data_IF_386066430882
#
_entry.id   IF_386066430882
#
_cell.length_a   1.000
_cell.length_b   1.000
_cell.length_c   1.000
_cell.angle_alpha   90.00
_cell.angle_beta   90.00
_cell.angle_gamma   90.00
#
_symmetry.space_group_name_H-M   'P 1'
#
loop_
_entity.id
_entity.type
_entity.pdbx_description
1 polymer ?
#
# COMPACT_ATOMS: atom_id res chain seq x y z
N UNK A 1 27.72 9.65 -8.56
CA UNK A 1 29.61 8.94 -9.34
C UNK A 1 29.83 10.42 -10.59
N UNK A 2 28.63 10.75 -11.62
CA UNK A 2 29.15 11.64 -12.26
C UNK A 2 29.19 12.65 -11.63
N UNK A 3 28.97 13.27 -11.20
CA UNK A 3 28.89 14.58 -10.55
C UNK A 3 30.20 14.63 -9.86
N UNK A 4 31.31 13.48 -9.02
CA UNK A 4 32.45 13.52 -8.68
C UNK A 4 33.78 12.87 -9.21
N UNK A 5 33.15 13.29 -10.90
CA UNK A 5 33.95 12.53 -11.49
C UNK A 5 34.30 10.92 -12.30
N UNK A 6 33.91 10.20 -11.54
CA UNK A 6 33.97 8.64 -11.78
C UNK A 6 32.97 8.17 -12.73
N UNK A 7 32.23 8.54 -13.70
CA UNK A 7 31.49 8.19 -14.65
C UNK A 7 31.52 9.55 -15.42
N UNK A 8 31.61 8.91 -17.12
CA UNK A 8 31.79 10.21 -18.05
C UNK A 8 30.75 10.66 -18.24
N UNK A 9 29.95 9.95 -18.44
CA UNK A 9 28.31 9.88 -18.88
C UNK A 9 27.49 8.73 -18.29
N UNK A 10 26.15 9.61 -18.22
CA UNK A 10 25.54 8.93 -17.37
C UNK A 10 24.18 8.07 -18.54
N UNK A 11 24.19 7.09 -18.74
CA UNK A 11 23.44 5.89 -19.27
C UNK A 11 22.02 6.20 -18.76
N UNK A 12 21.00 7.04 -19.71
CA UNK A 12 19.60 7.55 -19.00
C UNK A 12 18.85 5.89 -18.57
N UNK A 13 19.00 4.60 -19.57
CA UNK A 13 18.18 3.53 -19.18
C UNK A 13 19.15 2.68 -17.73
N UNK A 14 19.73 2.31 -17.48
CA UNK A 14 20.47 2.21 -16.69
C UNK A 14 20.29 2.62 -15.28
N UNK A 15 20.07 4.17 -15.18
CA UNK A 15 19.81 5.28 -14.35
C UNK A 15 18.58 5.06 -13.52
N UNK A 16 17.77 4.84 -14.79
CA UNK A 16 16.41 4.70 -14.56
C UNK A 16 16.19 3.16 -13.59
N UNK A 17 16.81 2.38 -14.34
CA UNK A 17 16.84 0.99 -14.04
C UNK A 17 17.12 0.46 -12.35
N UNK A 18 18.35 1.05 -12.30
CA UNK A 18 18.62 1.05 -10.57
C UNK A 18 18.11 2.45 -9.62
N UNK A 19 17.33 3.26 -10.30
CA UNK A 19 16.13 4.04 -9.54
C UNK A 19 15.67 3.44 -9.10
N UNK A 20 14.80 3.25 -10.29
CA UNK A 20 13.07 1.97 -9.74
C UNK A 20 13.25 0.80 -9.34
N UNK A 21 14.63 -0.09 -9.33
CA UNK A 21 15.24 -1.11 -8.48
C UNK A 21 14.90 -0.97 -7.02
N UNK A 22 14.80 0.53 -6.25
CA UNK A 22 14.55 0.84 -5.14
C UNK A 22 13.18 1.66 -4.87
N UNK A 23 12.96 3.01 -6.26
CA UNK A 23 11.76 3.53 -5.85
C UNK A 23 10.56 2.68 -5.62
N UNK A 24 9.75 1.27 -6.09
CA UNK A 24 9.07 0.77 -6.09
C UNK A 24 8.86 0.29 -5.00
N UNK A 25 10.10 -0.61 -4.27
CA UNK A 25 10.57 -1.13 -3.09
C UNK A 25 10.52 -0.26 -1.90
N UNK A 26 11.19 0.73 -2.18
CA UNK A 26 10.92 1.51 -0.77
C UNK A 26 9.66 1.86 -0.43
N UNK A 27 8.60 2.68 -1.73
CA UNK A 27 7.52 2.60 -1.37
C UNK A 27 6.49 1.48 -0.64
N UNK A 28 6.76 0.02 -1.06
CA UNK A 28 6.14 -0.90 0.07
C UNK A 28 6.96 -1.02 0.94
N UNK A 29 7.79 -0.80 1.67
CA UNK A 29 8.11 -0.20 2.86
C UNK A 29 7.21 0.62 3.89
N UNK A 30 6.71 1.66 3.32
CA UNK A 30 5.57 2.74 3.41
C UNK A 30 4.74 1.48 3.66
N UNK A 31 3.92 1.12 2.55
CA UNK A 31 2.95 0.01 2.40
C UNK A 31 2.54 -1.15 3.79
N UNK A 32 3.99 -1.39 4.43
CA UNK A 32 4.31 -2.41 5.01
C UNK A 32 3.90 -1.53 6.68
N UNK A 33 4.42 -0.95 6.37
CA UNK A 33 4.39 -0.08 7.66
C UNK A 33 2.60 0.81 8.02
N UNK A 34 2.39 1.09 6.65
CA UNK A 34 1.23 1.85 7.27
C UNK A 34 -0.16 0.72 7.53
N UNK A 35 0.11 -0.95 7.15
CA UNK A 35 -0.58 -2.09 7.48
C UNK A 35 -0.76 -2.46 8.65
N UNK A 36 1.11 -2.26 9.14
CA UNK A 36 1.34 -2.67 10.52
C UNK A 36 0.61 -1.37 11.36
N UNK A 37 0.74 -0.27 11.31
CA UNK A 37 -0.19 0.87 11.79
C UNK A 37 -1.79 0.03 11.92
N UNK A 38 -2.42 -0.26 11.20
CA UNK A 38 -3.98 -0.71 10.83
C UNK A 38 -4.17 -1.66 11.84
N UNK A 39 -3.44 -2.34 11.70
CA UNK A 39 -3.62 -3.79 12.76
C UNK A 39 -3.50 -3.00 14.24
N UNK A 40 -2.28 -2.42 14.87
CA UNK A 40 -2.02 -2.10 16.23
C UNK A 40 -3.31 -1.24 16.49
N UNK A 41 -3.51 -0.38 15.74
CA UNK A 41 -4.93 0.40 16.19
C UNK A 41 -6.30 0.05 16.41
N UNK A 42 -6.21 -1.00 15.43
CA UNK A 42 -7.31 -1.99 15.22
C UNK A 42 -7.42 -2.80 16.57
N UNK A 43 -6.57 -3.44 16.70
CA UNK A 43 -6.04 -4.04 18.06
C UNK A 43 -6.12 -3.36 19.22
N UNK A 44 -5.56 -2.11 19.53
CA UNK A 44 -5.54 -1.40 21.02
C UNK A 44 -6.89 -0.80 20.96
N UNK A 45 -7.63 -0.11 19.73
CA UNK A 45 -8.81 0.71 20.07
C UNK A 45 -9.74 -0.27 20.24
N UNK A 46 -10.17 -1.74 19.77
CA UNK A 46 -11.20 -2.54 19.47
C UNK A 46 -10.92 -3.68 20.23
N UNK A 47 -9.53 -4.03 20.45
CA UNK A 47 -9.42 -5.60 20.63
C UNK A 47 -9.39 -6.65 19.64
N UNK A 48 -9.39 -6.03 18.26
CA UNK A 48 -9.69 -7.00 17.33
C UNK A 48 -8.51 -8.01 16.70
N UNK A 49 -8.69 -8.89 16.39
CA UNK A 49 -7.54 -10.33 16.20
C UNK A 49 -7.57 -9.75 14.63
N UNK A 50 -6.31 -10.69 13.74
CA UNK A 50 -6.23 -10.76 12.20
C UNK A 50 -7.19 -11.95 12.32
N UNK A 51 -8.12 -11.98 10.75
CA UNK A 51 -9.07 -13.05 10.76
C UNK A 51 -8.22 -14.11 10.56
N UNK A 52 -6.75 -14.65 10.11
CA UNK A 52 -6.17 -15.37 10.26
C UNK A 52 -4.50 -14.59 10.19
N UNK A 53 -3.85 -14.77 11.18
CA UNK A 53 -3.05 -14.38 11.47
C UNK A 53 -1.74 -15.10 10.80
N UNK A 54 -1.56 -16.34 10.31
CA UNK A 54 -1.29 -17.12 9.48
C UNK A 54 -0.66 -16.59 7.91
N UNK A 55 -2.09 -16.07 7.54
CA UNK A 55 -2.60 -15.31 6.12
C UNK A 55 -2.16 -14.30 6.23
N UNK A 56 -2.48 -13.48 7.44
CA UNK A 56 -1.52 -12.33 7.34
C UNK A 56 -0.30 -11.79 7.10
N UNK A 57 0.44 -12.72 7.98
CA UNK A 57 1.78 -13.09 7.80
C UNK A 57 2.87 -13.23 6.89
N UNK A 58 1.57 -14.11 5.83
CA UNK A 58 2.30 -14.84 4.46
C UNK A 58 2.22 -13.52 3.34
N UNK A 59 0.86 -12.33 3.79
CA UNK A 59 0.86 -11.48 2.64
C UNK A 59 2.10 -10.55 2.88
N UNK A 60 2.43 -10.10 4.49
CA UNK A 60 3.78 -9.24 4.48
C UNK A 60 4.85 -10.23 3.86
N UNK A 61 4.72 -11.25 3.51
CA UNK A 61 5.76 -11.86 3.37
C UNK A 61 5.98 -12.17 1.64
N UNK A 62 4.15 -11.80 1.12
CA UNK A 62 4.56 -11.85 -0.16
C UNK A 62 4.72 -10.24 -0.56
N UNK A 63 4.81 -9.38 -0.06
CA UNK A 63 5.25 -7.97 -0.09
C UNK A 63 7.11 -8.25 0.07
N UNK A 64 7.93 -8.52 1.14
CA UNK A 64 9.52 -8.90 0.76
C UNK A 64 9.83 -9.73 -0.27
N UNK A 65 8.89 -10.84 -1.08
CA UNK A 65 9.37 -11.94 -2.17
C UNK A 65 9.01 -10.61 -3.73
N UNK A 66 7.64 -10.56 -3.89
CA UNK A 66 7.30 -9.60 -5.09
C UNK A 66 7.54 -8.28 -5.37
N UNK A 67 7.88 -7.39 -4.22
CA UNK A 67 8.01 -6.14 -4.81
C UNK A 67 9.67 -5.74 -4.55
N UNK A 68 10.43 -6.80 -4.28
CA UNK A 68 11.66 -6.59 -5.02
C UNK A 68 11.58 -6.65 -6.46
N UNK A 69 10.65 -7.80 -6.96
CA UNK A 69 10.81 -8.03 -8.43
C UNK A 69 10.14 -6.83 -9.23
N UNK A 70 9.48 -6.48 -8.69
CA UNK A 70 8.10 -5.66 -9.29
C UNK A 70 8.03 -4.18 -9.30
N UNK A 71 9.57 -3.87 -10.10
CA UNK A 71 10.00 -2.51 -10.71
C UNK A 71 9.72 -2.03 -11.54
N UNK A 72 9.79 -2.87 -12.99
CA UNK A 72 9.93 -2.55 -14.15
C UNK A 72 8.57 -1.75 -14.43
N UNK A 73 7.44 -2.51 -13.50
CA UNK A 73 5.67 -1.06 -13.75
C UNK A 73 6.38 -0.13 -13.93
N UNK A 74 7.67 0.06 -13.46
CA UNK A 74 7.76 2.01 -13.74
C UNK A 74 7.84 2.44 -15.09
N UNK A 75 8.50 1.72 -15.81
CA UNK A 75 9.20 1.78 -16.93
C UNK A 75 8.74 0.68 -18.18
N UNK A 76 7.72 0.46 -18.27
CA UNK A 76 6.64 0.07 -19.52
C UNK A 76 6.51 0.83 -20.46
N UNK A 77 7.30 2.02 -20.62
CA UNK A 77 7.18 3.01 -21.58
C UNK A 77 8.37 3.61 -22.38
N UNK A 78 10.16 2.80 -21.50
CA UNK A 78 11.26 3.21 -21.37
C UNK A 78 11.87 2.07 -22.56
N UNK A 79 12.30 2.68 -23.45
CA UNK A 79 13.07 1.62 -24.58
C UNK A 79 13.94 1.10 -24.18
N UNK A 80 14.33 -0.41 -24.21
CA UNK A 80 15.58 -0.77 -23.84
C UNK A 80 15.37 -2.03 -22.79
N UNK A 81 14.18 -2.26 -22.63
CA UNK A 81 13.63 -3.50 -21.39
C UNK A 81 12.63 -4.24 -22.39
N UNK A 82 12.82 -5.32 -22.72
CA UNK A 82 12.20 -6.39 -23.08
C UNK A 82 10.74 -6.78 -22.35
N UNK A 83 10.15 -7.26 -23.91
CA UNK A 83 8.52 -7.62 -23.34
C UNK A 83 8.38 -8.23 -22.35
N UNK A 84 9.27 -9.11 -21.92
CA UNK A 84 9.06 -11.22 -21.29
C UNK A 84 9.91 -9.94 -19.92
N UNK A 85 10.49 -9.29 -19.86
CA UNK A 85 10.90 -8.74 -18.47
C UNK A 85 9.70 -7.78 -17.86
N UNK A 86 8.82 -7.12 -19.33
CA UNK A 86 7.92 -6.16 -18.99
C UNK A 86 6.74 -7.42 -18.37
N UNK A 87 6.03 -8.57 -18.89
CA UNK A 87 5.06 -9.19 -18.87
C UNK A 87 5.46 -9.98 -17.43
N UNK A 88 6.99 -10.25 -17.07
CA UNK A 88 7.14 -11.17 -16.02
C UNK A 88 6.77 -10.21 -14.81
N UNK A 89 7.31 -9.08 -14.76
CA UNK A 89 6.93 -7.54 -13.77
C UNK A 89 5.82 -7.23 -13.64
N UNK A 90 5.13 -7.46 -14.64
CA UNK A 90 3.71 -6.55 -14.45
C UNK A 90 2.99 -7.73 -13.92
N UNK A 91 2.60 -8.71 -14.55
CA UNK A 91 1.24 -9.88 -14.74
C UNK A 91 2.01 -10.61 -13.25
N UNK A 92 3.29 -11.07 -13.02
CA UNK A 92 3.53 -11.77 -11.60
C UNK A 92 3.86 -11.06 -10.26
N UNK A 93 4.84 -10.63 -10.60
CA UNK A 93 5.02 -9.84 -9.52
C UNK A 93 4.49 -8.48 -8.59
N UNK A 94 4.02 -7.69 -9.73
CA UNK A 94 2.93 -6.79 -9.47
C UNK A 94 1.37 -7.28 -8.68
N UNK A 95 0.93 -8.94 -9.49
CA UNK A 95 -0.24 -9.24 -9.04
C UNK A 95 0.18 -9.56 -7.34
N UNK A 96 1.11 -10.27 -7.75
CA UNK A 96 1.34 -11.22 -6.04
C UNK A 96 0.97 -10.06 -4.76
N UNK A 97 2.03 -9.02 -5.17
CA UNK A 97 1.85 -7.68 -4.41
C UNK A 97 1.00 -7.28 -4.16
N UNK A 98 0.28 -7.16 -4.95
CA UNK A 98 -1.40 -6.49 -5.05
C UNK A 98 -2.13 -7.25 -4.06
N UNK A 99 -2.09 -9.04 -4.30
CA UNK A 99 -2.53 -9.46 -3.55
C UNK A 99 -1.95 -10.03 -2.16
N UNK A 100 -1.15 -9.49 -1.47
CA UNK A 100 -0.98 -9.25 -0.49
C UNK A 100 -1.59 -8.14 0.40
N UNK A 101 -1.86 -7.04 -0.36
CA UNK A 101 -2.64 -5.76 -0.39
C UNK A 101 -3.94 -5.54 -0.31
N UNK A 102 -4.52 -6.76 -1.27
CA UNK A 102 -6.09 -7.65 -0.96
C UNK A 102 -6.56 -8.35 0.40
N UNK A 103 -5.44 -8.87 0.80
CA UNK A 103 -5.81 -9.69 1.53
C UNK A 103 -5.32 -8.77 2.99
N UNK A 104 -4.93 -7.92 3.62
CA UNK A 104 -4.91 -6.97 4.31
C UNK A 104 -6.04 -5.91 4.02
N UNK A 105 -6.33 -5.37 3.05
CA UNK A 105 -7.35 -4.53 2.64
C UNK A 105 -8.66 -5.29 3.18
N UNK A 106 -8.90 -6.86 3.14
CA UNK A 106 -10.59 -7.24 3.96
C UNK A 106 -9.86 -7.58 4.98
N UNK A 107 -8.73 -8.70 5.46
CA UNK A 107 -8.28 -8.44 7.33
C UNK A 107 -8.78 -7.39 8.08
N UNK A 108 -8.47 -6.16 7.95
CA UNK A 108 -8.85 -5.30 8.68
C UNK A 108 -9.89 -5.01 8.95
N UNK A 109 -10.46 -4.57 8.40
CA UNK A 109 -11.83 -4.07 8.44
C UNK A 109 -12.77 -5.62 8.92
N UNK A 110 -12.46 -6.85 8.37
CA UNK A 110 -13.20 -7.84 9.05
C UNK A 110 -12.70 -8.38 10.27
N UNK A 111 -11.36 -8.24 10.62
CA UNK A 111 -11.11 -8.10 12.45
C UNK A 111 -11.88 -7.09 12.93
N UNK A 112 -12.19 -5.86 12.52
CA UNK A 112 -13.14 -4.84 12.99
C UNK A 112 -14.56 -5.24 13.04
N UNK A 113 -15.06 -5.89 12.16
CA UNK A 113 -16.19 -6.18 12.16
C UNK A 113 -16.22 -7.35 13.12
N UNK A 114 -15.35 -8.19 13.10
CA UNK A 114 -15.52 -8.87 14.26
C UNK A 114 -15.57 -9.29 15.94
N UNK A 115 -14.70 -7.86 16.05
CA UNK A 115 -14.76 -7.38 17.24
C UNK A 115 -16.39 -6.67 17.72
N UNK A 116 -16.48 -6.09 16.55
CA UNK A 116 -17.37 -5.13 16.87
C UNK A 116 -18.90 -5.92 17.32
N UNK A 117 -19.25 -7.06 16.58
CA UNK A 117 -20.27 -7.38 16.91
C UNK A 117 -19.73 -8.76 17.81
N UNK A 118 -18.60 -9.07 18.26
CA UNK A 118 -18.15 -9.53 19.85
C UNK A 118 -19.08 -8.53 20.96
N UNK A 119 -18.86 -7.24 20.52
CA UNK A 119 -19.23 -5.98 21.44
C UNK A 119 -21.12 -5.83 21.70
N UNK A 120 -21.88 -6.32 20.89
CA UNK A 120 -23.04 -6.41 20.59
C UNK A 120 -23.57 -5.47 19.72
N UNK A 121 -22.87 -5.11 18.13
CA UNK A 121 -23.20 -4.27 17.32
C UNK A 121 -23.37 -5.41 16.37
N UNK A 122 -24.44 -6.23 16.05
CA UNK A 122 -24.92 -7.36 15.26
C UNK A 122 -25.86 -7.13 14.53
N UNK A 123 -26.35 -5.63 14.68
CA UNK A 123 -28.01 -5.24 13.58
C UNK A 123 -27.80 -4.91 12.23
N UNK A 124 -27.52 -5.82 11.45
CA UNK A 124 -27.68 -5.59 9.99
C UNK A 124 -26.61 -5.68 9.20
N UNK A 125 -26.40 -5.81 8.12
CA UNK A 125 -24.97 -5.49 7.85
C UNK A 125 -23.86 -4.51 7.89
N UNK A 126 -24.21 -3.43 8.01
CA UNK A 126 -23.22 -2.56 8.60
C UNK A 126 -23.71 -1.89 9.96
N UNK A 127 -24.39 -2.60 11.23
CA UNK A 127 -24.41 -2.05 12.60
C UNK A 127 -23.34 -2.19 13.35
N UNK A 128 -21.94 -2.86 13.13
CA UNK A 128 -20.63 -2.78 13.47
C UNK A 128 -19.86 -1.42 13.23
N UNK A 129 -20.21 -0.98 11.59
CA UNK A 129 -19.27 0.03 11.17
C UNK A 129 -20.05 1.23 11.95
N UNK A 130 -21.40 1.35 11.59
CA UNK A 130 -22.16 2.96 12.00
C UNK A 130 -21.64 2.90 13.31
N UNK A 131 -21.42 1.99 14.34
CA UNK A 131 -21.18 1.85 16.01
C UNK A 131 -19.59 1.70 16.50
N UNK A 132 -19.02 2.37 15.15
CA UNK A 132 -17.38 2.25 15.60
C UNK A 132 -17.44 3.01 16.10
N UNK A 133 -15.91 3.53 16.81
CA UNK A 133 -15.55 4.44 17.79
C UNK A 133 -15.09 5.51 16.49
N UNK A 134 -15.90 6.36 15.88
CA UNK A 134 -15.63 7.42 14.64
C UNK A 134 -14.93 8.51 15.29
N UNK A 135 -15.60 8.89 16.94
CA UNK A 135 -15.01 10.21 17.75
C UNK A 135 -13.54 9.95 18.23
N UNK A 136 -12.77 9.07 18.03
CA UNK A 136 -11.89 8.55 18.06
C UNK A 136 -10.24 8.94 17.25
N UNK A 137 -9.69 9.69 16.92
CA UNK A 137 -9.04 10.24 15.72
C UNK A 137 -8.15 9.05 15.41
N UNK A 138 -7.68 8.11 16.48
CA UNK A 138 -6.64 7.05 15.96
C UNK A 138 -7.70 6.30 15.13
N UNK A 139 -8.66 5.81 15.19
CA UNK A 139 -9.53 4.85 14.38
C UNK A 139 -10.14 5.16 13.64
N UNK A 140 -10.61 6.61 13.29
CA UNK A 140 -11.23 7.83 11.86
C UNK A 140 -10.37 7.65 10.96
N UNK A 141 -9.01 8.46 11.46
CA UNK A 141 -8.03 7.90 10.52
C UNK A 141 -7.11 6.83 9.99
N UNK A 142 -6.78 6.18 10.89
CA UNK A 142 -6.50 4.38 10.59
C UNK A 142 -7.83 4.17 9.22
N UNK A 143 -9.39 3.88 9.61
CA UNK A 143 -10.28 3.29 8.65
C UNK A 143 -10.32 4.06 7.49
N UNK A 144 -9.69 5.32 7.50
CA UNK A 144 -9.77 6.49 6.32
C UNK A 144 -8.81 6.15 5.52
N UNK A 145 -7.93 5.99 6.32
CA UNK A 145 -6.05 5.29 5.34
C UNK A 145 -6.41 4.08 4.75
N UNK A 146 -7.03 3.39 5.29
CA UNK A 146 -7.65 2.01 4.29
C UNK A 146 -8.39 2.20 3.30
N UNK A 147 -9.37 2.89 3.46
CA UNK A 147 -10.61 2.98 2.39
C UNK A 147 -9.87 4.43 1.12
N UNK A 148 -9.02 5.23 1.28
CA UNK A 148 -8.61 6.36 0.48
C UNK A 148 -7.38 5.20 0.13
N UNK A 149 -6.86 4.60 0.72
CA UNK A 149 -5.65 3.86 0.15
C UNK A 149 -5.98 2.80 -1.21
N UNK A 150 -6.83 2.21 -0.33
CA UNK A 150 -7.50 0.83 -1.28
C UNK A 150 -8.08 1.36 -2.54
N UNK A 151 -8.65 2.56 -2.26
CA UNK A 151 -9.76 3.50 -3.61
C UNK A 151 -8.81 4.14 -4.22
N UNK A 152 -8.39 4.92 -4.00
CA UNK A 152 -7.36 6.19 -4.59
C UNK A 152 -5.96 5.60 -4.67
N UNK A 153 -5.20 5.05 -3.94
CA UNK A 153 -4.16 4.05 -4.54
C UNK A 153 -4.05 2.98 -5.09
N UNK A 154 -4.58 1.89 -4.05
CA UNK A 154 -4.73 0.54 -4.84
C UNK A 154 -5.36 0.12 -6.43
N UNK A 155 -6.39 0.64 -6.48
CA UNK A 155 -7.03 0.65 -7.53
C UNK A 155 -6.58 0.94 -9.03
N UNK A 156 -6.10 3.00 -8.95
CA UNK A 156 -5.30 3.38 -9.53
C UNK A 156 -4.36 3.35 -9.75
N UNK A 157 -3.56 2.66 -8.83
CA UNK A 157 -2.01 1.63 -9.33
C UNK A 157 -1.74 0.49 -9.90
N UNK A 158 -3.41 -0.32 -9.91
CA UNK A 158 -3.45 -1.77 -11.02
C UNK A 158 -3.64 -1.12 -12.13
N UNK A 159 -4.32 -0.17 -12.39
CA UNK A 159 -4.99 0.41 -13.46
C UNK A 159 -3.33 1.16 -14.51
N UNK A 160 -2.76 1.75 -13.47
CA UNK A 160 -1.39 2.18 -13.92
C UNK A 160 -0.17 1.25 -14.29
N UNK A 161 -0.50 -0.11 -13.84
CA UNK A 161 0.44 -1.23 -14.10
C UNK A 161 0.16 -1.98 -15.17
N UNK A 162 -0.62 -1.48 -16.05
CA UNK A 162 -1.60 -2.75 -17.19
C UNK A 162 -0.87 -1.80 -18.45
N UNK A 163 0.21 -2.21 -18.89
CA UNK A 163 1.24 -1.81 -20.12
C UNK A 163 0.31 -0.80 -21.09
N UNK A 164 -1.38 -1.45 -21.40
CA UNK A 164 -1.73 -0.50 -22.77
C UNK A 164 -2.46 0.90 -21.99
N UNK A 165 -2.85 1.10 -21.03
CA UNK A 165 -3.32 2.24 -20.48
C UNK A 165 -2.03 2.93 -19.66
N UNK A 166 -0.71 2.50 -19.77
CA UNK A 166 0.34 3.19 -19.14
C UNK A 166 0.90 3.96 -20.10
N UNK A 167 0.86 3.47 -21.53
CA UNK A 167 1.02 3.70 -22.57
C UNK A 167 0.52 5.68 -22.74
N UNK A 168 -0.89 5.67 -22.27
CA UNK A 168 -1.53 6.69 -22.50
C UNK A 168 -1.57 7.64 -20.98
N UNK A 169 -1.46 6.75 -20.09
CA UNK A 169 -1.52 7.94 -18.72
C UNK A 169 -0.06 8.08 -18.05
N UNK A 170 1.12 7.91 -18.93
CA UNK A 170 2.51 8.01 -18.26
C UNK A 170 2.92 9.67 -18.48
N UNK A 171 3.55 9.86 -17.54
CA UNK A 171 4.11 11.45 -17.60
C UNK A 171 2.35 12.00 -17.56
N UNK A 172 1.42 11.54 -17.16
CA UNK A 172 -0.05 12.78 -16.70
C UNK A 172 0.16 12.80 -15.17
N UNK A 173 -1.03 13.75 -15.26
CA UNK A 173 -1.60 14.23 -13.80
C UNK A 173 -1.96 12.69 -13.29
N UNK A 174 -2.40 11.73 -13.54
CA UNK A 174 -2.85 10.60 -13.15
C UNK A 174 -1.93 9.95 -12.23
N UNK A 175 -0.51 10.21 -12.68
CA UNK A 175 0.57 9.69 -11.72
C UNK A 175 0.74 10.52 -10.69
N UNK A 176 0.88 11.98 -9.94
CA UNK A 176 0.96 11.96 -9.07
C UNK A 176 -0.29 11.88 -8.41
N UNK A 177 -1.57 11.68 -8.84
CA UNK A 177 -2.83 11.53 -8.63
C UNK A 177 -2.73 9.88 -7.69
N UNK A 178 -2.31 9.03 -8.19
CA UNK A 178 -2.39 7.15 -7.67
C UNK A 178 -1.05 7.66 -6.42
N UNK A 179 0.02 8.31 -7.02
CA UNK A 179 0.94 8.60 -5.24
C UNK A 179 0.35 9.03 -4.16
N UNK A 180 0.12 10.38 -4.65
CA UNK A 180 -1.23 11.21 -3.56
C UNK A 180 -2.27 10.51 -2.71
N UNK A 181 -2.46 8.93 -3.32
CA UNK A 181 -3.80 7.93 -2.81
C UNK A 181 -2.90 7.30 -2.06
N UNK A 182 -1.73 6.88 -2.42
CA UNK A 182 -0.84 5.76 -1.62
C UNK A 182 -0.36 7.20 -0.30
N UNK A 183 0.59 7.42 -1.01
CA UNK A 183 0.96 8.30 0.28
C UNK A 183 0.65 9.01 0.85
N UNK A 184 -0.18 10.12 0.41
CA UNK A 184 -0.89 11.48 1.76
C UNK A 184 -2.13 10.41 2.25
N UNK A 185 -3.05 9.85 1.84
CA UNK A 185 -4.15 9.39 1.31
C UNK A 185 -4.07 7.97 2.87
N UNK A 186 -2.98 7.28 2.31
CA UNK A 186 -2.68 5.78 3.27
C UNK A 186 -1.96 6.01 4.07
N UNK A 187 -0.37 6.10 3.65
CA UNK A 187 0.66 6.53 4.83
C UNK A 187 0.93 7.30 5.66
N UNK A 188 0.53 8.80 5.08
CA UNK A 188 0.70 9.67 6.10
C UNK A 188 -0.65 10.15 7.08
N UNK A 189 -1.20 9.57 6.32
CA UNK A 189 -2.98 9.52 7.75
C UNK A 189 -2.84 8.51 8.49
N UNK A 190 -2.07 7.07 8.11
CA UNK A 190 -1.73 5.92 8.72
C UNK A 190 -1.02 6.45 10.01
N UNK A 191 0.15 7.26 9.70
CA UNK A 191 1.05 7.72 10.70
C UNK A 191 0.69 8.67 11.64
N UNK A 192 -0.15 9.27 11.38
CA UNK A 192 -0.96 10.78 11.82
C UNK A 192 -2.27 9.88 12.77
N UNK A 193 -2.45 8.93 12.86
CA UNK A 193 -3.65 8.07 12.93
C UNK A 193 -2.54 7.16 14.24
N UNK A 194 -1.67 7.08 14.57
CA UNK A 194 -0.89 6.24 15.04
C UNK A 194 -0.59 6.69 16.20
N UNK A 195 -0.02 8.12 15.68
CA UNK A 195 0.54 9.23 16.67
C UNK A 195 -0.44 9.62 17.24
N UNK A 196 -1.74 9.94 17.04
CA UNK A 196 -3.04 9.96 17.95
C UNK A 196 -2.71 9.03 18.92
N UNK A 197 -2.69 7.60 19.11
CA UNK A 197 -2.93 6.85 19.70
C UNK A 197 -1.74 6.57 20.60
N UNK A 198 -0.11 7.08 20.49
CA UNK A 198 0.94 6.57 20.87
C UNK A 198 1.28 8.03 21.96
N UNK A 199 1.45 8.99 21.33
CA UNK A 199 1.52 9.92 21.75
C UNK A 199 0.95 10.67 23.63
N UNK A 200 -0.14 10.46 23.59
CA UNK A 200 -1.01 10.07 24.86
C UNK A 200 -0.48 9.36 25.87
N UNK A 201 0.06 8.26 25.14
CA UNK A 201 0.82 6.83 26.24
C UNK A 201 1.60 7.40 26.32
N UNK A 202 2.64 8.24 25.98
CA UNK A 202 3.90 8.65 26.46
C UNK A 202 3.99 9.99 27.20
N UNK A 203 3.10 10.97 27.24
CA UNK A 203 2.92 12.15 28.09
C UNK A 203 1.66 12.15 28.49
#
# INVERSE_FOLDING_TARGET
MWSIGLIGEIDTLTYRVVWWGFGHSSQQINVAAQVSCWYAIAAIVLGAKPMSEKVSRAAFFLYICFLLLASAHHLLVDPGLSSEWKVVNTSYALFLAVLGSLIHGMSVPGAIEVAQRKNGFTQGTFGWLRNAPWGNPAFSGMFLSVVLFGVLGGITGVIMGTEQINLIIHNTLYVPGHFHGTVAAGTTLAFMAVSYLVVPLIF
#
